data_IF_175071039324
#
_entry.id   IF_175071039324
#
_cell.length_a   1.000
_cell.length_b   1.000
_cell.length_c   1.000
_cell.angle_alpha   90.00
_cell.angle_beta   90.00
_cell.angle_gamma   90.00
#
_symmetry.space_group_name_H-M   'P 1'
#
loop_
_entity.id
_entity.type
_entity.pdbx_description
1 polymer ?
#
# COMPACT_ATOMS: atom_id res chain seq x y z
N UNK A 1 -5.50 -9.08 -28.99
CA UNK A 1 -7.15 -8.83 -28.30
C UNK A 1 -7.48 -8.14 -27.45
N UNK A 2 -8.27 -6.84 -27.87
CA UNK A 2 -8.92 -5.79 -27.21
C UNK A 2 -9.86 -6.01 -26.72
N UNK A 3 -10.29 -6.74 -25.57
CA UNK A 3 -11.87 -6.77 -25.40
C UNK A 3 -12.33 -5.72 -24.77
N UNK A 4 -13.40 -5.15 -25.67
CA UNK A 4 -14.25 -4.28 -24.82
C UNK A 4 -14.58 -4.51 -23.42
N UNK A 5 -13.62 -3.69 -22.54
CA UNK A 5 -13.70 -3.66 -20.79
C UNK A 5 -14.85 -4.02 -20.59
N UNK A 6 -15.97 -3.27 -21.05
CA UNK A 6 -17.65 -3.37 -20.95
C UNK A 6 -18.04 -4.70 -21.00
N UNK A 7 -17.76 -5.87 -22.08
CA UNK A 7 -17.73 -6.95 -22.47
C UNK A 7 -17.85 -7.84 -21.24
N UNK A 8 -16.69 -7.73 -21.17
CA UNK A 8 -16.10 -9.11 -19.65
C UNK A 8 -16.78 -8.32 -18.37
N UNK A 9 -16.92 -6.93 -17.97
CA UNK A 9 -18.04 -6.46 -16.58
C UNK A 9 -19.03 -6.96 -17.29
N UNK A 10 -18.99 -7.03 -17.74
CA UNK A 10 -21.03 -7.31 -18.10
C UNK A 10 -20.82 -9.07 -17.86
N UNK A 11 -20.09 -9.59 -18.61
CA UNK A 11 -20.09 -10.83 -18.24
C UNK A 11 -19.80 -12.00 -17.13
N UNK A 12 -18.79 -11.24 -16.31
CA UNK A 12 -18.74 -11.59 -15.07
C UNK A 12 -19.35 -10.92 -13.85
N UNK A 13 -19.98 -9.77 -14.12
CA UNK A 13 -20.98 -9.33 -13.31
C UNK A 13 -22.67 -10.08 -13.20
N UNK A 14 -22.89 -10.72 -14.37
CA UNK A 14 -24.04 -11.80 -14.75
C UNK A 14 -23.77 -12.62 -13.97
N UNK A 15 -22.26 -13.50 -14.11
CA UNK A 15 -22.02 -14.95 -13.36
C UNK A 15 -21.68 -14.79 -11.93
N UNK A 16 -21.31 -13.46 -11.86
CA UNK A 16 -21.32 -13.17 -9.81
C UNK A 16 -23.26 -12.91 -9.55
N UNK A 17 -24.03 -12.47 -10.05
CA UNK A 17 -25.16 -11.94 -10.06
C UNK A 17 -25.08 -10.60 -8.82
N UNK A 18 -24.15 -9.67 -9.48
CA UNK A 18 -24.01 -8.41 -8.63
C UNK A 18 -24.20 -7.51 -10.33
N UNK A 19 -24.45 -6.26 -9.74
CA UNK A 19 -24.30 -5.38 -10.44
C UNK A 19 -22.67 -5.23 -10.79
N UNK A 20 -22.40 -4.14 -11.92
CA UNK A 20 -21.67 -3.96 -12.90
C UNK A 20 -20.76 -2.75 -11.56
N UNK A 21 -22.00 -1.80 -11.28
CA UNK A 21 -20.68 -0.89 -10.23
C UNK A 21 -20.22 -1.54 -8.87
N UNK A 22 -21.40 -2.23 -8.52
CA UNK A 22 -21.15 -3.52 -7.41
C UNK A 22 -19.49 -3.94 -7.70
N UNK A 23 -19.79 -4.72 -8.89
CA UNK A 23 -18.18 -5.45 -9.28
C UNK A 23 -16.95 -4.54 -9.20
N UNK A 24 -17.17 -2.90 -10.03
CA UNK A 24 -16.13 -2.10 -10.15
C UNK A 24 -15.77 -1.42 -8.66
N UNK A 25 -16.61 -1.57 -7.99
CA UNK A 25 -16.45 -0.93 -6.36
C UNK A 25 -15.57 -2.20 -5.63
N UNK A 26 -16.03 -3.26 -5.53
CA UNK A 26 -15.27 -4.57 -5.26
C UNK A 26 -14.32 -4.65 -5.48
N UNK A 27 -13.80 -4.55 -7.05
CA UNK A 27 -12.60 -4.71 -7.83
C UNK A 27 -11.47 -3.89 -7.42
N UNK A 28 -11.95 -2.43 -7.06
CA UNK A 28 -11.32 -1.39 -6.83
C UNK A 28 -10.73 -1.44 -5.48
N UNK A 29 -11.87 -2.19 -4.83
CA UNK A 29 -11.52 -1.84 -3.16
C UNK A 29 -10.84 -3.10 -3.24
N UNK A 30 -10.60 -4.39 -3.40
CA UNK A 30 -9.87 -5.46 -3.37
C UNK A 30 -8.50 -5.22 -3.91
N UNK A 31 -8.10 -4.57 -5.18
CA UNK A 31 -6.81 -4.23 -5.61
C UNK A 31 -6.10 -3.10 -4.90
N UNK A 32 -6.76 -2.18 -4.23
CA UNK A 32 -6.35 -1.10 -3.14
C UNK A 32 -5.72 -2.03 -2.16
N UNK A 33 -6.42 -2.91 -1.26
CA UNK A 33 -6.28 -3.85 -0.33
C UNK A 33 -5.13 -4.27 -0.18
N UNK A 34 -5.29 -4.75 -1.60
CA UNK A 34 -3.69 -5.68 -1.86
C UNK A 34 -2.62 -4.66 -2.05
N UNK A 35 -2.73 -3.53 -2.56
CA UNK A 35 -1.96 -2.71 -2.97
C UNK A 35 -1.00 -2.40 -1.20
N UNK A 36 -2.06 -1.82 -0.64
CA UNK A 36 -1.74 -1.63 0.87
C UNK A 36 -0.97 -2.51 1.28
N UNK A 37 -1.56 -4.07 1.27
CA UNK A 37 -0.94 -4.91 2.28
C UNK A 37 0.55 -5.17 1.82
N UNK A 38 1.19 -5.06 0.50
CA UNK A 38 2.38 -5.13 -0.18
C UNK A 38 2.72 -3.69 0.44
N UNK A 39 2.69 -2.75 0.30
CA UNK A 39 3.62 -1.47 1.34
C UNK A 39 3.42 -2.26 2.42
N UNK A 40 2.15 -2.23 3.55
CA UNK A 40 2.60 -2.76 5.28
C UNK A 40 3.38 -3.48 5.39
N UNK A 41 3.51 -4.77 4.23
CA UNK A 41 4.75 -5.78 4.73
C UNK A 41 6.53 -4.72 4.31
N UNK A 42 6.48 -4.55 3.28
CA UNK A 42 7.91 -3.97 3.11
C UNK A 42 7.73 -2.47 4.04
N UNK A 43 7.30 -1.79 4.68
CA UNK A 43 7.16 -1.07 5.84
C UNK A 43 7.48 -1.81 7.02
N UNK A 44 6.89 -2.81 7.27
CA UNK A 44 7.21 -4.36 8.43
C UNK A 44 8.47 -4.58 8.48
N UNK A 45 9.05 -5.50 7.41
CA UNK A 45 10.58 -5.40 7.08
C UNK A 45 11.78 -4.16 7.59
N UNK A 46 11.17 -3.18 7.25
CA UNK A 46 12.31 -2.31 7.38
C UNK A 46 12.29 -1.96 8.46
N UNK A 47 11.04 -1.27 9.56
CA UNK A 47 10.84 -1.48 10.58
C UNK A 47 11.43 -2.47 11.54
N UNK A 48 11.47 -3.79 11.45
CA UNK A 48 11.96 -4.89 11.89
C UNK A 48 13.40 -5.30 11.86
N UNK A 49 14.29 -4.88 11.04
CA UNK A 49 15.60 -5.07 10.38
C UNK A 49 16.48 -4.10 11.67
N UNK A 50 15.45 -2.98 11.85
CA UNK A 50 16.28 -1.73 12.45
C UNK A 50 15.87 -1.70 13.85
N UNK A 51 14.89 -2.35 14.12
CA UNK A 51 14.15 -2.25 15.59
C UNK A 51 13.39 -1.06 15.82
N UNK A 52 12.82 -0.10 14.90
CA UNK A 52 12.00 1.26 14.99
C UNK A 52 10.65 0.84 14.60
N UNK A 53 9.78 2.08 15.13
CA UNK A 53 8.75 2.06 14.82
C UNK A 53 7.80 2.78 14.09
N UNK A 54 8.77 3.97 13.19
CA UNK A 54 8.69 4.79 12.08
C UNK A 54 9.37 5.92 11.55
N UNK A 55 9.49 6.40 10.70
CA UNK A 55 10.68 7.10 10.14
C UNK A 55 11.10 8.22 11.28
N UNK A 56 10.49 8.80 12.00
CA UNK A 56 10.77 9.52 13.37
C UNK A 56 11.66 8.75 14.03
N UNK A 57 11.29 7.52 14.31
CA UNK A 57 12.11 6.83 15.22
C UNK A 57 13.54 6.48 14.87
N UNK A 58 13.66 5.92 13.27
CA UNK A 58 14.29 6.12 13.04
C UNK A 58 15.63 6.98 12.75
N UNK A 59 15.24 8.23 12.23
CA UNK A 59 15.86 9.73 12.24
C UNK A 59 16.33 10.15 14.01
N UNK A 60 15.60 9.51 14.72
CA UNK A 60 15.88 9.86 16.02
C UNK A 60 17.05 9.18 16.70
N UNK A 61 17.17 8.09 15.95
CA UNK A 61 18.52 6.67 16.27
C UNK A 61 19.83 7.22 15.78
N UNK A 62 19.34 7.92 14.90
CA UNK A 62 20.82 8.85 13.87
C UNK A 62 21.18 9.85 14.69
N UNK A 63 20.34 10.58 15.10
CA UNK A 63 20.54 11.39 16.27
C UNK A 63 21.16 11.36 18.04
N UNK A 64 20.83 10.22 18.07
CA UNK A 64 21.74 9.28 19.19
C UNK A 64 22.50 8.73 18.77
N UNK A 65 23.23 8.73 17.38
CA UNK A 65 24.46 7.90 16.92
C UNK A 65 24.73 6.08 17.61
N UNK A 66 23.12 6.10 17.63
CA UNK A 66 22.30 4.67 17.95
C UNK A 66 22.39 3.72 16.78
N UNK A 67 22.41 4.02 15.28
CA UNK A 67 21.94 3.94 13.96
C UNK A 67 23.37 4.52 13.22
N UNK A 68 24.04 3.59 12.59
CA UNK A 68 24.85 4.49 11.16
C UNK A 68 24.08 4.69 10.12
N UNK A 69 24.23 6.09 9.43
CA UNK A 69 23.44 6.93 8.46
C UNK A 69 23.94 6.28 7.16
N UNK A 70 25.26 6.49 6.99
CA UNK A 70 25.99 5.77 6.00
C UNK A 70 25.60 4.37 5.24
N UNK A 71 24.79 3.60 6.31
CA UNK A 71 24.49 2.13 5.75
C UNK A 71 22.59 1.69 5.65
N UNK A 72 22.58 2.88 6.26
CA UNK A 72 20.78 3.04 6.33
C UNK A 72 20.01 4.06 5.90
N UNK A 73 20.60 5.15 5.63
CA UNK A 73 19.83 6.18 4.49
C UNK A 73 18.90 6.11 3.44
N UNK A 74 18.99 5.05 2.43
CA UNK A 74 18.38 4.26 1.71
C UNK A 74 17.00 4.08 2.28
N UNK A 75 16.88 2.83 3.17
CA UNK A 75 15.71 2.53 4.43
C UNK A 75 15.02 3.10 4.57
N UNK A 76 15.71 4.73 5.20
CA UNK A 76 15.00 5.45 5.76
C UNK A 76 14.21 6.21 4.83
N UNK A 77 14.89 6.94 3.39
CA UNK A 77 14.02 7.15 2.57
C UNK A 77 12.75 6.29 1.88
N UNK A 78 13.27 5.14 2.03
CA UNK A 78 12.16 4.06 0.92
C UNK A 78 10.79 4.33 2.47
N UNK A 79 11.57 4.11 3.69
CA UNK A 79 10.16 3.72 4.03
C UNK A 79 9.58 5.19 4.53
N UNK A 80 9.72 6.24 4.30
CA UNK A 80 9.34 8.11 4.70
C UNK A 80 8.38 7.80 3.33
N UNK A 81 9.02 7.34 1.94
CA UNK A 81 7.84 6.98 0.53
C UNK A 81 6.53 6.21 0.86
N UNK A 82 7.18 4.69 1.44
CA UNK A 82 5.93 3.94 2.10
C UNK A 82 5.18 4.41 3.28
N UNK A 83 5.36 5.34 3.93
CA UNK A 83 4.51 5.69 4.94
C UNK A 83 3.45 6.58 4.46
N UNK A 84 4.19 7.31 3.21
CA UNK A 84 3.12 8.31 2.43
C UNK A 84 2.25 7.20 1.72
N UNK A 85 2.97 6.36 0.79
CA UNK A 85 2.14 5.75 -0.09
C UNK A 85 0.75 4.76 0.63
N UNK A 86 1.15 4.21 1.95
CA UNK A 86 0.20 3.66 2.70
C UNK A 86 -0.76 4.66 3.07
N UNK A 87 -0.88 6.08 3.75
CA UNK A 87 -1.38 6.99 3.89
C UNK A 87 -2.44 7.33 2.61
N UNK A 88 -1.89 7.27 1.28
CA UNK A 88 -2.60 7.45 0.38
C UNK A 88 -3.44 6.66 -0.22
N UNK A 89 -3.02 4.82 -0.03
CA UNK A 89 -3.71 3.88 -0.34
C UNK A 89 -4.60 3.92 0.76
N UNK A 90 -5.05 4.64 1.94
CA UNK A 90 -6.24 4.23 3.07
C UNK A 90 -6.91 5.31 2.88
N UNK A 91 -6.44 6.70 2.53
CA UNK A 91 -7.53 7.60 1.86
C UNK A 91 -7.89 7.09 0.95
N UNK A 92 -7.69 6.76 -0.40
CA UNK A 92 -8.47 6.01 -1.50
C UNK A 92 -9.25 5.15 -1.15
N UNK A 93 -9.02 3.83 -0.06
CA UNK A 93 -10.10 2.68 0.39
C UNK A 93 -11.09 3.41 1.22
N UNK A 94 -11.16 4.54 2.37
CA UNK A 94 -11.83 5.57 3.05
C UNK A 94 -12.94 6.06 2.24
N UNK A 95 -12.49 6.55 0.69
CA UNK A 95 -13.57 7.60 0.23
C UNK A 95 -14.35 6.34 -0.29
N UNK A 96 -14.27 5.05 -0.64
CA UNK A 96 -14.78 3.96 -0.76
C UNK A 96 -16.13 2.96 -0.21
N UNK A 97 -15.86 3.29 1.58
CA UNK A 97 -17.08 3.33 2.22
C UNK A 97 -18.13 4.55 1.89
#
# INVERSE_FOLDING_TARGET
>A
MVFPTTEILRDVAEELKISSDDLIRKGIHSYLERQLRTVQAEIFSILSRYNVNSVEDMEGRYRNDTLEEADSWQDLQRLDHLEYKRDQLQNLLDALL
#
